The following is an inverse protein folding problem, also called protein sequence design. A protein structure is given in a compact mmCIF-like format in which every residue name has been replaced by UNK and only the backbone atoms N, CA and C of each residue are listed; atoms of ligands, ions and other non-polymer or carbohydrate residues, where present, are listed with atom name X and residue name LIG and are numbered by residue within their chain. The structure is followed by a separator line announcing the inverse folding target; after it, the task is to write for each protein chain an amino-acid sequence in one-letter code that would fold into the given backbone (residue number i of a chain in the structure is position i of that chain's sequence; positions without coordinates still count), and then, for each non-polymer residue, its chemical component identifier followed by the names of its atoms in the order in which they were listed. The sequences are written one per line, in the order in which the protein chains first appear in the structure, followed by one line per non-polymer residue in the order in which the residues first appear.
data_IF_918438942960
#
_entry.id   IF_918438942960
#
_cell.length_a   1.000
_cell.length_b   1.000
_cell.length_c   1.000
_cell.angle_alpha   90.00
_cell.angle_beta   90.00
_cell.angle_gamma   90.00
#
_symmetry.space_group_name_H-M   'P 1'
#
loop_
_entity.id
_entity.type
_entity.pdbx_description
1 polymer ?
#
# COMPACT_ATOMS: atom_id res chain seq x y z
N UNK A 1 -2.10 13.84 34.28
CA UNK A 1 -2.63 12.78 33.56
C UNK A 1 -2.22 13.42 32.30
N UNK A 2 -2.96 14.04 31.53
CA UNK A 2 -2.53 14.86 30.69
C UNK A 2 -1.46 14.75 30.07
N UNK A 3 -0.66 15.22 30.58
CA UNK A 3 1.10 15.53 29.84
C UNK A 3 1.41 14.09 29.11
N UNK A 4 0.87 13.25 30.53
CA UNK A 4 1.32 11.56 30.20
C UNK A 4 0.83 10.96 28.86
N UNK A 5 -0.78 11.04 28.58
CA UNK A 5 -1.30 10.68 27.24
C UNK A 5 -0.98 11.46 26.53
N UNK A 6 -0.54 12.95 26.31
CA UNK A 6 0.13 13.91 24.84
C UNK A 6 0.99 13.21 24.92
N UNK A 7 2.27 12.71 25.91
CA UNK A 7 3.59 12.15 25.35
C UNK A 7 3.78 10.65 24.65
N UNK A 8 2.62 10.11 25.44
CA UNK A 8 2.30 8.69 24.77
C UNK A 8 1.04 8.69 23.39
N UNK A 9 0.51 9.46 22.78
CA UNK A 9 -0.20 9.93 21.67
C UNK A 9 0.78 10.31 21.01
N UNK A 10 2.18 11.34 21.26
CA UNK A 10 2.99 11.86 20.52
C UNK A 10 4.15 10.96 20.22
N UNK A 11 4.79 9.79 21.34
CA UNK A 11 4.81 8.54 20.73
C UNK A 11 4.64 7.54 19.53
N UNK A 12 2.86 7.13 19.91
CA UNK A 12 2.46 6.38 19.16
C UNK A 12 2.50 6.86 17.54
N UNK A 13 1.98 7.95 17.32
CA UNK A 13 2.50 8.49 15.57
C UNK A 13 3.65 8.62 14.78
N UNK A 14 4.50 8.99 15.32
CA UNK A 14 5.70 8.35 14.53
C UNK A 14 6.04 6.53 14.61
N UNK A 15 6.09 6.48 15.71
CA UNK A 15 5.70 4.70 15.42
C UNK A 15 4.39 3.99 14.62
N UNK A 16 3.80 4.67 14.66
CA UNK A 16 2.70 4.40 13.48
C UNK A 16 3.02 4.57 12.23
N UNK A 17 3.43 5.85 11.94
CA UNK A 17 3.80 6.04 10.76
C UNK A 17 5.19 4.94 10.47
N UNK A 18 5.88 4.93 11.11
CA UNK A 18 7.20 4.49 10.90
C UNK A 18 6.82 3.03 10.20
N UNK A 19 5.88 2.18 11.30
CA UNK A 19 5.52 0.86 11.05
C UNK A 19 4.83 1.21 9.59
N UNK A 20 3.77 1.89 9.53
CA UNK A 20 3.02 2.09 7.80
C UNK A 20 3.58 2.19 6.91
N UNK A 21 4.99 2.97 6.64
CA UNK A 21 6.12 3.35 5.80
C UNK A 21 6.95 2.06 5.40
N UNK A 22 6.85 1.58 6.69
CA UNK A 22 7.99 0.10 6.62
C UNK A 22 7.22 -1.19 6.31
N UNK A 23 5.89 -1.44 6.58
CA UNK A 23 4.98 -2.22 5.94
C UNK A 23 4.76 -1.77 4.34
N UNK A 24 4.76 -0.78 3.79
CA UNK A 24 4.30 -0.52 2.43
C UNK A 24 5.24 -0.69 1.44
N UNK A 25 6.97 -0.16 1.80
CA UNK A 25 7.94 -0.23 1.43
C UNK A 25 8.42 -2.10 1.53
N UNK A 26 8.44 -2.19 2.60
CA UNK A 26 7.94 -4.12 2.44
C UNK A 26 7.58 -4.56 1.09
N UNK A 27 6.40 -4.11 1.05
CA UNK A 27 4.84 -4.79 -0.18
C UNK A 27 5.55 -4.53 -1.49
N UNK A 28 5.52 -3.34 -1.47
CA UNK A 28 6.17 -2.45 -3.11
C UNK A 28 7.39 -3.08 -3.80
N UNK A 29 8.19 -3.54 -2.66
CA UNK A 29 9.69 -4.72 -3.17
C UNK A 29 9.61 -5.86 -3.02
N UNK A 30 8.29 -6.63 -2.79
CA UNK A 30 7.88 -7.50 -3.89
C UNK A 30 7.36 -7.65 -4.63
N UNK A 31 8.53 -8.10 -5.70
CA UNK A 31 8.53 -8.29 -7.31
C UNK A 31 6.96 -9.13 -7.84
N UNK A 32 6.00 -8.71 -8.65
CA UNK A 32 5.26 -9.26 -8.57
C UNK A 32 4.16 -8.28 -9.36
N UNK A 33 3.11 -8.23 -10.65
CA UNK A 33 2.28 -7.62 -10.53
C UNK A 33 0.94 -8.04 -9.57
N UNK A 34 0.39 -6.62 -8.94
CA UNK A 34 -0.60 -7.05 -8.11
C UNK A 34 -1.94 -7.08 -8.78
N UNK A 35 -2.51 -6.83 -10.05
CA UNK A 35 -3.31 -7.49 -10.62
C UNK A 35 -3.24 -9.04 -11.47
N UNK A 36 -1.95 -9.19 -11.39
CA UNK A 36 -1.41 -11.03 -11.92
C UNK A 36 -1.88 -11.46 -10.43
N UNK A 37 -1.44 -10.71 -9.28
CA UNK A 37 -1.42 -11.64 -8.02
C UNK A 37 -2.96 -12.44 -7.69
N UNK A 38 -3.62 -11.01 -7.96
CA UNK A 38 -4.91 -11.20 -7.35
C UNK A 38 -5.81 -11.84 -8.62
N UNK A 39 -5.47 -12.35 -10.00
CA UNK A 39 -5.92 -13.17 -10.79
C UNK A 39 -5.67 -14.43 -11.01
N UNK A 40 -4.45 -14.81 -10.49
CA UNK A 40 -3.97 -16.20 -9.87
C UNK A 40 -3.40 -16.81 -11.55
N UNK A 41 -3.62 -17.89 -11.61
CA UNK A 41 -3.45 -18.79 -12.89
C UNK A 41 -4.38 -18.80 -14.22
N UNK A 42 -5.51 -17.25 -13.89
CA UNK A 42 -6.08 -16.71 -15.14
C UNK A 42 -5.17 -15.90 -15.79
N UNK A 43 -4.82 -16.25 -17.03
CA UNK A 43 -3.77 -15.44 -17.88
C UNK A 43 -5.24 -14.28 -18.24
N UNK A 44 -4.56 -13.10 -17.86
CA UNK A 44 -5.18 -11.79 -17.97
C UNK A 44 -5.33 -10.89 -19.21
N UNK A 45 -6.02 -10.93 -19.53
CA UNK A 45 -5.71 -10.41 -21.07
C UNK A 45 -5.74 -8.99 -20.99
N UNK A 46 -4.55 -8.55 -21.89
CA UNK A 46 -3.74 -7.17 -20.83
C UNK A 46 -4.72 -6.10 -21.18
N UNK A 47 -6.12 -6.21 -22.30
CA UNK A 47 -6.85 -4.83 -21.84
C UNK A 47 -7.57 -5.33 -20.59
N UNK A 48 -7.90 -6.02 -20.30
CA UNK A 48 -8.25 -6.46 -19.16
C UNK A 48 -7.78 -6.19 -17.75
N UNK A 49 -6.28 -6.43 -17.68
CA UNK A 49 -5.63 -5.68 -16.82
C UNK A 49 -5.00 -4.14 -17.24
N UNK A 50 -5.02 -3.39 -17.66
CA UNK A 50 -4.78 -2.12 -17.83
C UNK A 50 -6.56 -1.76 -17.54
N UNK A 51 -7.32 -1.99 -17.46
CA UNK A 51 -8.74 -1.67 -17.04
C UNK A 51 -8.50 -1.81 -15.30
N UNK A 52 -8.11 -2.53 -14.91
CA UNK A 52 -8.09 -3.19 -13.41
C UNK A 52 -7.43 -2.53 -12.55
N UNK A 53 -5.93 -2.12 -12.98
CA UNK A 53 -4.88 -0.97 -13.16
C UNK A 53 -5.47 0.17 -12.90
N UNK A 54 -6.28 0.60 -14.01
CA UNK A 54 -7.00 1.88 -14.05
C UNK A 54 -8.08 1.92 -13.00
N UNK A 55 -9.09 0.79 -12.48
CA UNK A 55 -9.75 1.11 -11.47
C UNK A 55 -9.32 1.09 -10.40
N UNK A 56 -8.19 0.24 -9.96
CA UNK A 56 -7.38 -0.16 -8.54
C UNK A 56 -6.40 1.19 -8.47
N UNK A 57 -6.26 2.02 -9.28
CA UNK A 57 -5.16 3.41 -9.55
C UNK A 57 -4.37 3.24 -9.59
N UNK A 58 -3.95 1.59 -9.65
CA UNK A 58 -2.15 1.43 -9.51
C UNK A 58 -1.12 1.84 -10.30
N UNK A 59 -2.17 2.56 -11.49
CA UNK A 59 -0.88 3.17 -12.40
C UNK A 59 -1.18 4.29 -12.19
N UNK A 60 -1.07 5.04 -10.98
CA UNK A 60 -1.25 6.24 -10.52
C UNK A 60 0.00 6.57 -9.89
N UNK A 61 0.95 8.03 -9.50
CA UNK A 61 1.82 7.75 -8.52
C UNK A 61 1.84 7.53 -7.29
N UNK A 62 2.65 7.02 -6.14
CA UNK A 62 2.27 6.33 -5.23
C UNK A 62 1.96 7.40 -4.31
N UNK A 63 2.01 8.74 -4.34
CA UNK A 63 0.95 9.50 -3.54
C UNK A 63 -0.50 9.62 -3.71
N UNK A 64 -0.86 9.20 -4.90
CA UNK A 64 -1.92 9.08 -5.79
C UNK A 64 -2.61 8.23 -5.63
N UNK A 65 -1.99 6.79 -5.16
CA UNK A 65 -2.64 5.29 -5.26
C UNK A 65 -3.68 5.27 -4.03
#
# INVERSE_FOLDING_TARGET
MFSFIARRLGLLIPTFFGITLLTFALIRMIPGDPVEVMMGERRVDPEMHAQAMERLGLNKPLYAQ
#
